data_IF_250022074850
#
_entry.id   IF_250022074850
#
_cell.length_a   1.000
_cell.length_b   1.000
_cell.length_c   1.000
_cell.angle_alpha   90.00
_cell.angle_beta   90.00
_cell.angle_gamma   90.00
#
_symmetry.space_group_name_H-M   'P 1'
#
loop_
_entity.id
_entity.type
_entity.pdbx_description
1 polymer ?
#
# COMPACT_ATOMS: atom_id res chain seq x y z
N UNK A 1 -6.85 -4.38 6.08
CA UNK A 1 -5.40 -5.18 6.59
C UNK A 1 -4.95 -5.10 7.69
N UNK A 2 -5.72 -5.62 8.70
CA UNK A 2 -5.70 -5.75 10.06
C UNK A 2 -5.12 -7.14 9.77
N UNK A 3 -3.82 -7.20 11.41
CA UNK A 3 -3.13 -8.35 11.58
C UNK A 3 -3.44 -8.58 12.86
N UNK A 4 -3.07 -10.06 13.55
CA UNK A 4 -3.12 -10.45 14.74
C UNK A 4 -2.01 -10.10 15.63
N UNK A 5 -2.20 -10.60 16.59
CA UNK A 5 -1.08 -10.45 17.69
C UNK A 5 0.27 -10.89 16.89
N UNK A 6 0.34 -11.64 16.26
CA UNK A 6 1.25 -12.00 15.37
C UNK A 6 1.81 -11.35 14.65
N UNK A 7 1.27 -10.28 13.96
CA UNK A 7 1.60 -9.24 12.80
C UNK A 7 1.01 -10.04 11.51
N UNK A 8 0.46 -11.54 11.74
CA UNK A 8 -0.16 -11.94 10.28
C UNK A 8 -1.29 -11.49 9.76
N UNK A 9 -2.19 -11.17 8.58
CA UNK A 9 -3.05 -10.93 8.02
C UNK A 9 -3.64 -11.82 7.67
N UNK A 10 -5.01 -11.87 7.42
CA UNK A 10 -6.04 -13.08 6.67
C UNK A 10 -5.44 -13.66 5.66
N UNK A 11 -4.66 -12.70 4.47
CA UNK A 11 -4.31 -12.89 3.30
C UNK A 11 -2.78 -13.94 3.15
N UNK A 12 -2.12 -13.03 4.44
CA UNK A 12 -1.02 -14.26 3.90
C UNK A 12 -1.02 -15.10 5.03
N UNK A 13 -2.13 -15.39 5.91
CA UNK A 13 -2.99 -17.19 6.46
C UNK A 13 -3.11 -17.78 5.14
N UNK A 14 -3.86 -17.38 4.11
CA UNK A 14 -4.86 -18.08 3.31
C UNK A 14 -3.59 -18.33 2.19
N UNK A 15 -2.45 -17.57 1.58
CA UNK A 15 -0.73 -17.82 1.28
C UNK A 15 -0.57 -18.81 1.61
N UNK A 16 -0.18 -19.16 3.16
CA UNK A 16 0.82 -19.66 3.22
C UNK A 16 0.48 -21.25 3.28
N UNK A 17 -0.95 -21.13 3.68
CA UNK A 17 -1.94 -22.45 3.86
C UNK A 17 -1.89 -23.55 2.50
N UNK A 18 -1.60 -22.86 1.84
CA UNK A 18 -2.21 -22.60 -0.27
C UNK A 18 -3.59 -22.71 -0.40
N UNK A 19 -4.64 -22.13 0.36
CA UNK A 19 -6.11 -21.35 0.26
C UNK A 19 -6.06 -20.39 -1.08
N UNK A 20 -5.18 -21.11 -2.29
CA UNK A 20 -4.92 -19.46 -3.71
C UNK A 20 -6.44 -19.32 -3.91
N UNK A 21 -7.59 -20.29 -3.46
CA UNK A 21 -9.04 -19.41 -3.75
C UNK A 21 -9.21 -18.46 -2.94
N UNK A 22 -9.21 -18.49 -1.72
CA UNK A 22 -9.47 -17.71 -0.94
C UNK A 22 -8.52 -16.32 -0.80
N UNK A 23 -7.07 -16.39 -1.39
CA UNK A 23 -6.16 -15.32 -1.45
C UNK A 23 -6.27 -14.55 -2.53
N UNK A 24 -7.51 -15.35 -3.29
CA UNK A 24 -7.70 -15.03 -5.05
C UNK A 24 -9.28 -13.70 -4.21
N UNK A 25 -9.64 -14.22 -3.88
CA UNK A 25 -10.98 -13.49 -3.76
C UNK A 25 -10.26 -12.15 -2.56
N UNK A 26 -10.02 -12.38 -1.94
CA UNK A 26 -9.27 -11.37 -0.71
C UNK A 26 -8.47 -10.08 -1.54
N UNK A 27 -7.61 -10.78 -2.58
CA UNK A 27 -7.15 -9.78 -3.68
C UNK A 27 -7.72 -8.89 -4.61
N UNK A 28 -9.48 -10.13 -4.66
CA UNK A 28 -10.15 -9.44 -5.53
C UNK A 28 -11.08 -8.21 -5.03
N UNK A 29 -11.18 -8.26 -3.68
CA UNK A 29 -11.93 -6.95 -2.40
C UNK A 29 -11.23 -6.16 -2.22
N UNK A 30 -9.91 -6.49 -2.61
CA UNK A 30 -8.90 -5.30 -2.03
C UNK A 30 -9.05 -4.31 -3.57
N UNK A 31 -8.90 -5.12 -4.52
CA UNK A 31 -8.87 -4.33 -6.13
C UNK A 31 -10.09 -3.41 -6.43
N UNK A 32 -10.82 -3.92 -5.62
CA UNK A 32 -12.66 -3.54 -6.03
C UNK A 32 -12.92 -2.66 -4.73
N UNK A 33 -12.33 -2.57 -3.89
CA UNK A 33 -12.40 -1.19 -2.45
C UNK A 33 -11.71 -0.03 -3.15
N UNK A 34 -10.19 -0.64 -3.58
CA UNK A 34 -9.56 1.01 -4.49
C UNK A 34 -9.76 1.36 -5.27
N UNK A 35 -10.85 1.13 -6.26
CA UNK A 35 -11.16 1.21 -7.09
C UNK A 35 -12.18 2.10 -6.63
N UNK A 36 -13.43 1.70 -6.00
CA UNK A 36 -14.67 2.11 -5.27
C UNK A 36 -14.32 3.48 -4.62
N UNK A 37 -13.10 3.48 -3.26
CA UNK A 37 -12.40 4.42 -2.79
C UNK A 37 -11.82 5.77 -3.74
N UNK A 38 -11.44 5.43 -5.09
CA UNK A 38 -11.21 6.02 -6.41
C UNK A 38 -12.05 6.70 -6.73
N UNK A 39 -13.10 6.05 -6.77
CA UNK A 39 -14.56 7.03 -7.41
C UNK A 39 -14.89 7.84 -6.67
N UNK A 40 -15.35 7.51 -5.44
CA UNK A 40 -15.77 8.02 -4.49
C UNK A 40 -15.37 9.33 -3.80
N UNK A 41 -14.34 9.32 -3.87
CA UNK A 41 -13.08 10.29 -3.00
C UNK A 41 -13.39 11.58 -4.45
N UNK A 42 -14.00 11.50 -5.37
CA UNK A 42 -14.38 12.76 -6.16
C UNK A 42 -16.10 12.99 -6.16
N UNK A 43 -16.51 12.75 -4.67
CA UNK A 43 -17.09 13.81 -4.12
C UNK A 43 -16.81 14.20 -2.59
N UNK A 44 -17.30 15.44 -2.45
CA UNK A 44 -16.71 16.52 -1.42
C UNK A 44 -16.77 15.73 0.05
N UNK A 45 -15.53 15.31 0.15
CA UNK A 45 -15.00 14.95 1.62
C UNK A 45 -15.72 16.07 2.94
N UNK A 46 -16.48 15.72 3.97
CA UNK A 46 -16.46 16.40 5.17
C UNK A 46 -15.31 16.33 6.12
N UNK A 47 -15.08 16.67 7.02
CA UNK A 47 -13.81 16.05 7.83
C UNK A 47 -14.15 14.74 8.96
N UNK A 48 -13.81 14.42 8.68
CA UNK A 48 -13.78 13.07 9.89
C UNK A 48 -12.64 13.48 11.09
N UNK A 49 -14.03 13.80 11.84
CA UNK A 49 -12.88 13.40 13.05
C UNK A 49 -12.28 12.17 13.49
N UNK A 50 -11.31 11.58 13.14
CA UNK A 50 -11.20 9.95 13.13
C UNK A 50 -9.86 10.40 14.96
N UNK A 51 -10.03 9.66 15.97
CA UNK A 51 -8.80 9.88 17.01
C UNK A 51 -7.65 8.94 16.14
N UNK A 52 -7.11 9.29 15.47
CA UNK A 52 -6.09 8.98 14.61
C UNK A 52 -4.86 10.02 15.49
N UNK A 53 -3.63 9.27 15.82
CA UNK A 53 -2.44 10.07 16.09
C UNK A 53 -2.46 11.06 15.72
N UNK A 54 -1.84 11.76 16.23
CA UNK A 54 -1.57 13.39 15.27
C UNK A 54 -1.02 13.20 13.97
N UNK A 55 -0.81 13.27 13.12
CA UNK A 55 0.16 13.05 11.69
C UNK A 55 1.24 13.04 11.78
N UNK A 56 1.87 14.38 13.46
CA UNK A 56 3.23 14.56 14.03
C UNK A 56 3.76 13.11 14.64
N UNK A 57 2.29 12.47 15.16
CA UNK A 57 2.83 11.26 16.50
C UNK A 57 3.51 10.63 15.02
N UNK A 58 2.63 10.01 13.85
CA UNK A 58 3.03 8.96 13.33
C UNK A 58 4.52 8.94 12.50
N UNK A 59 4.78 10.03 12.67
CA UNK A 59 5.86 10.71 11.63
C UNK A 59 7.28 10.98 12.88
N UNK A 60 7.14 10.34 13.86
CA UNK A 60 8.00 10.46 15.08
C UNK A 60 8.51 8.97 15.29
N UNK A 61 7.22 8.07 15.29
CA UNK A 61 7.60 6.85 15.62
C UNK A 61 8.35 5.61 14.55
N UNK A 62 8.83 5.18 14.99
CA UNK A 62 9.77 4.35 13.48
C UNK A 62 9.01 3.33 13.28
N UNK A 63 8.76 3.09 12.13
CA UNK A 63 9.01 2.03 11.16
C UNK A 63 9.81 0.69 11.02
N UNK A 64 9.23 -0.38 11.07
CA UNK A 64 9.89 -1.52 11.06
C UNK A 64 9.45 -2.32 9.56
N UNK A 65 10.49 -2.36 8.88
CA UNK A 65 10.98 -3.01 7.79
C UNK A 65 11.38 -4.83 8.28
N UNK A 66 10.42 -5.33 7.80
CA UNK A 66 10.60 -6.96 8.22
C UNK A 66 9.83 -7.76 7.30
N UNK A 67 11.20 -8.50 6.29
CA UNK A 67 10.98 -9.69 4.84
C UNK A 67 9.69 -8.49 3.88
N UNK A 68 8.62 -8.93 3.91
CA UNK A 68 7.99 -7.83 3.00
C UNK A 68 6.43 -7.42 3.44
N UNK A 69 6.66 -6.78 4.70
CA UNK A 69 6.44 -6.22 5.65
C UNK A 69 6.99 -4.67 6.10
N UNK A 70 5.77 -3.96 5.91
CA UNK A 70 6.04 -2.75 6.66
C UNK A 70 5.47 -2.64 8.04
N UNK A 71 5.45 -2.57 9.01
CA UNK A 71 4.62 -2.30 10.42
C UNK A 71 5.22 -0.55 10.83
N UNK A 72 4.29 -0.51 11.73
CA UNK A 72 4.49 0.72 12.77
C UNK A 72 4.96 0.06 13.84
N UNK A 73 5.20 1.52 14.96
CA UNK A 73 5.66 0.81 16.65
C UNK A 73 5.03 -0.13 17.06
N UNK A 74 3.43 0.02 16.73
CA UNK A 74 2.59 -0.78 17.28
C UNK A 74 2.48 -2.04 16.80
N UNK A 75 3.01 -2.81 15.75
CA UNK A 75 3.28 -3.51 15.34
C UNK A 75 1.62 -3.93 13.98
N UNK A 76 1.19 -2.27 14.09
CA UNK A 76 0.16 -2.64 13.10
C UNK A 76 0.55 -2.43 11.84
N UNK A 77 0.06 -3.31 10.36
CA UNK A 77 0.27 -3.11 8.99
C UNK A 77 0.10 -1.91 8.57
N UNK A 78 1.03 -1.41 8.55
CA UNK A 78 0.89 -0.40 7.05
C UNK A 78 1.58 -0.60 5.48
N UNK A 79 1.91 -1.70 5.04
CA UNK A 79 1.86 -2.39 3.95
C UNK A 79 2.38 -3.64 3.66
N UNK A 80 1.91 -4.49 3.08
CA UNK A 80 2.45 -6.03 3.16
C UNK A 80 2.19 -6.43 1.82
N UNK A 81 3.42 -7.74 1.96
CA UNK A 81 3.85 -7.92 0.81
C UNK A 81 3.04 -8.62 -0.32
N UNK A 82 1.95 -9.43 0.56
CA UNK A 82 0.48 -9.73 0.07
C UNK A 82 0.28 -9.26 -1.20
N UNK A 83 -0.19 -7.68 -0.67
CA UNK A 83 -0.97 -6.68 -1.62
C UNK A 83 -0.27 -6.54 -3.11
N UNK A 84 1.15 -7.12 -3.23
CA UNK A 84 1.55 -6.85 -4.67
C UNK A 84 0.55 -6.78 -5.77
N UNK A 85 -0.17 -7.91 -5.83
CA UNK A 85 -1.32 -8.30 -7.17
C UNK A 85 -2.36 -7.11 -7.04
N UNK A 86 -2.56 -6.08 -5.85
CA UNK A 86 -3.19 -5.55 -6.08
C UNK A 86 -2.86 -4.00 -6.80
N UNK A 87 -1.61 -3.88 -6.50
CA UNK A 87 -0.88 -2.88 -6.76
C UNK A 87 -0.79 -2.57 -8.59
N UNK A 88 -0.31 -4.55 -8.88
CA UNK A 88 -0.07 -4.45 -10.44
C UNK A 88 -1.39 -4.32 -10.85
N UNK A 89 -2.56 -4.61 -10.33
CA UNK A 89 -3.79 -4.71 -10.75
C UNK A 89 -4.43 -3.01 -11.32
N UNK A 90 -3.85 -2.25 -10.38
CA UNK A 90 -4.59 -1.14 -10.34
C UNK A 90 -3.69 -0.23 -11.51
N UNK A 91 -2.32 -0.36 -11.29
CA UNK A 91 -1.32 0.56 -11.85
C UNK A 91 -1.26 -0.01 -13.72
N UNK A 92 -1.94 -1.43 -14.03
CA UNK A 92 -2.46 -1.30 -15.26
C UNK A 92 -3.82 -0.16 -15.88
N UNK A 93 -4.68 -0.18 -14.69
CA UNK A 93 -5.42 0.70 -14.81
C UNK A 93 -5.21 2.05 -14.88
N UNK A 94 -4.75 2.37 -14.16
CA UNK A 94 -4.06 3.69 -14.26
C UNK A 94 -3.61 4.12 -15.35
N UNK A 95 -2.36 2.93 -15.66
CA UNK A 95 -1.64 3.31 -16.96
C UNK A 95 -2.06 3.14 -18.08
N UNK A 96 -3.05 3.34 -18.96
CA UNK A 96 -3.34 2.86 -20.06
C UNK A 96 -2.52 3.19 -21.38
N UNK A 97 -1.59 3.76 -21.04
CA UNK A 97 -0.23 3.92 -21.98
C UNK A 97 1.11 4.43 -21.64
N UNK A 98 2.23 3.92 -22.45
CA UNK A 98 3.88 4.26 -21.29
C UNK A 98 3.59 6.01 -21.55
N UNK A 99 4.61 6.34 -20.74
CA UNK A 99 5.04 7.64 -20.90
C UNK A 99 3.98 8.69 -20.28
N UNK A 100 3.68 8.26 -19.37
CA UNK A 100 2.89 9.09 -18.11
C UNK A 100 3.62 9.96 -18.06
N UNK A 101 2.75 11.08 -16.80
CA UNK A 101 3.50 11.39 -15.72
C UNK A 101 2.65 10.97 -14.49
N UNK A 102 3.15 10.01 -13.65
CA UNK A 102 2.52 9.47 -12.40
C UNK A 102 3.01 10.04 -10.98
N UNK A 103 2.32 10.15 -10.25
CA UNK A 103 2.58 10.70 -8.93
C UNK A 103 2.06 9.71 -7.82
N UNK A 104 3.07 9.06 -7.33
CA UNK A 104 2.52 8.16 -6.10
C UNK A 104 2.73 9.24 -4.46
N UNK A 105 2.03 9.18 -4.04
CA UNK A 105 2.24 9.79 -2.30
C UNK A 105 2.45 8.28 -0.79
N UNK A 106 3.39 8.38 -0.43
CA UNK A 106 3.62 7.08 -0.05
C UNK A 106 4.16 6.14 -0.55
N UNK A 107 5.69 5.68 -1.18
CA UNK A 107 6.25 4.30 -1.03
C UNK A 107 6.31 3.50 -0.15
N UNK A 108 5.94 3.16 1.05
CA UNK A 108 5.72 2.26 1.95
C UNK A 108 6.70 1.07 1.70
N UNK A 109 6.11 0.26 0.94
CA UNK A 109 7.00 -1.36 0.01
C UNK A 109 7.72 -1.11 -1.03
N UNK A 110 7.38 -0.18 -1.84
CA UNK A 110 7.37 0.46 -3.22
C UNK A 110 6.94 -0.31 -3.95
N UNK A 111 5.93 -1.50 -3.44
CA UNK A 111 4.97 -2.13 -4.67
C UNK A 111 4.83 -1.60 -5.34
N UNK A 112 3.87 -0.27 -5.25
CA UNK A 112 2.99 0.68 -6.72
C UNK A 112 4.33 1.16 -7.22
N UNK A 113 5.39 1.52 -6.89
CA UNK A 113 6.14 2.41 -7.85
C UNK A 113 6.80 1.56 -8.39
N UNK A 114 7.36 0.07 -8.19
CA UNK A 114 7.47 -1.11 -9.06
C UNK A 114 6.57 -1.38 -9.91
N UNK A 115 5.66 -1.75 -9.63
CA UNK A 115 4.18 -1.93 -10.79
C UNK A 115 3.63 -0.54 -11.66
N UNK A 116 4.16 0.57 -11.39
CA UNK A 116 4.03 1.87 -12.17
C UNK A 116 5.40 1.71 -13.26
N UNK A 117 6.54 1.58 -12.69
CA UNK A 117 7.63 1.22 -13.44
C UNK A 117 7.51 0.42 -14.76
N UNK A 118 7.00 -0.60 -14.77
CA UNK A 118 6.41 -1.57 -15.84
C UNK A 118 5.60 -0.71 -16.60
N UNK A 119 5.33 0.26 -16.83
CA UNK A 119 4.59 0.97 -17.91
C UNK A 119 5.28 2.25 -18.34
N UNK A 120 6.48 2.35 -17.75
CA UNK A 120 7.66 3.73 -18.20
C UNK A 120 7.21 4.81 -18.47
N UNK A 121 6.60 4.97 -16.72
CA UNK A 121 6.09 6.51 -17.22
C UNK A 121 7.41 7.39 -17.61
N UNK A 122 6.74 8.59 -18.11
CA UNK A 122 7.85 10.05 -18.28
C UNK A 122 8.51 10.33 -17.17
N UNK A 123 7.99 10.89 -16.45
CA UNK A 123 8.19 11.14 -14.85
C UNK A 123 7.16 10.37 -13.76
N UNK A 124 8.35 10.22 -12.74
CA UNK A 124 7.66 9.24 -12.02
C UNK A 124 7.94 9.98 -10.28
N UNK A 125 6.94 10.86 -10.61
CA UNK A 125 7.02 11.42 -8.95
C UNK A 125 6.69 10.91 -7.46
N UNK A 126 7.56 10.42 -6.19
CA UNK A 126 7.39 9.42 -5.11
C UNK A 126 7.03 10.99 -3.83
N UNK A 127 6.40 10.67 -3.42
CA UNK A 127 6.48 11.28 -1.85
C UNK A 127 6.17 10.78 -1.04
N UNK A 128 6.81 10.55 0.05
CA UNK A 128 7.07 10.24 1.43
C UNK A 128 7.20 10.78 2.64
N UNK A 129 6.43 10.42 3.32
CA UNK A 129 6.33 11.57 4.38
C UNK A 129 7.21 10.54 5.51
N UNK A 130 6.93 9.91 5.86
CA UNK A 130 7.60 9.41 6.73
C UNK A 130 9.09 9.36 6.85
N UNK A 131 10.40 9.74 7.68
CA UNK A 131 11.83 9.91 7.00
C UNK A 131 12.28 8.45 6.97
N UNK A 132 11.76 7.05 7.84
CA UNK A 132 12.19 6.24 7.70
C UNK A 132 11.73 5.11 6.22
N UNK A 133 10.69 6.01 5.30
CA UNK A 133 10.06 5.33 4.16
C UNK A 133 11.09 5.12 3.23
N UNK A 134 12.05 6.27 3.13
CA UNK A 134 13.32 6.17 1.98
C UNK A 134 14.36 5.42 2.57
N UNK A 135 14.83 5.18 3.62
CA UNK A 135 16.14 4.80 4.41
C UNK A 135 16.73 3.40 4.18
N UNK A 136 15.28 3.01 4.00
CA UNK A 136 15.27 1.21 3.96
C UNK A 136 16.63 0.88 2.72
N UNK A 137 15.74 2.09 1.70
CA UNK A 137 16.44 1.39 0.36
C UNK A 137 17.53 1.81 -0.26
N UNK A 138 18.26 3.19 0.63
CA UNK A 138 19.62 3.73 0.06
C UNK A 138 20.87 3.59 0.62
N UNK A 139 21.03 2.08 2.30
CA UNK A 139 21.68 1.77 2.56
C UNK A 139 21.46 -0.06 2.43
#
# INVERSE_FOLDING_TARGET
NSVDFEGVSAAEYAKKAGHEDIYQDLVEEGVRTEVLLAYLDNREKKPEEKLAASNADYLQRPLKYQDDKLLDSELNAVMMGWEAPIMEKTAKILCPKEGLSVLNIGFGLGLMDEALQKYKPAHHTIVEAHPDGIYHYYL
#
